data_IF_157148751349
#
_entry.id   IF_157148751349
#
_cell.length_a   1.000
_cell.length_b   1.000
_cell.length_c   1.000
_cell.angle_alpha   90.00
_cell.angle_beta   90.00
_cell.angle_gamma   90.00
#
_symmetry.space_group_name_H-M   'P 1'
#
loop_
_entity.id
_entity.type
_entity.pdbx_description
1 polymer ?
#
# COMPACT_ATOMS: atom_id res chain seq x y z
N UNK A 1 4.89 -24.20 15.66
CA UNK A 1 4.85 -22.77 15.84
C UNK A 1 3.86 -21.87 15.60
N UNK A 2 3.37 -21.15 16.31
CA UNK A 2 1.82 -20.44 16.42
C UNK A 2 1.45 -20.10 15.11
N UNK A 3 0.46 -20.55 14.54
CA UNK A 3 -0.22 -19.55 13.17
C UNK A 3 -0.24 -17.83 13.69
N UNK A 4 0.08 -17.25 13.15
CA UNK A 4 -0.20 -15.90 13.37
C UNK A 4 -1.59 -15.46 12.43
N UNK A 5 -2.82 -14.72 13.10
CA UNK A 5 -3.95 -14.79 12.55
C UNK A 5 -4.08 -13.36 12.37
N UNK A 6 -4.97 -12.98 11.26
CA UNK A 6 -6.05 -10.80 11.26
C UNK A 6 -6.87 -11.26 11.83
N UNK A 7 -7.22 -10.71 12.86
CA UNK A 7 -8.40 -10.23 13.33
C UNK A 7 -9.51 -9.23 12.88
N UNK A 8 -8.68 -8.25 12.41
CA UNK A 8 -8.93 -7.02 11.84
C UNK A 8 -8.38 -6.19 11.03
N UNK A 9 -8.48 -6.43 9.77
CA UNK A 9 -8.06 -5.44 8.33
C UNK A 9 -8.86 -4.29 8.04
N UNK A 10 -8.46 -3.25 8.03
CA UNK A 10 -9.14 -1.44 8.01
C UNK A 10 -8.17 -0.76 7.06
N UNK A 11 -8.88 -0.02 6.05
CA UNK A 11 -8.37 0.88 5.61
C UNK A 11 -9.13 2.40 5.34
N UNK A 12 -8.47 3.19 5.57
CA UNK A 12 -9.14 4.74 5.25
C UNK A 12 -9.36 4.47 3.21
N UNK A 13 -10.89 5.31 2.67
CA UNK A 13 -10.40 5.44 1.85
C UNK A 13 -9.03 6.32 1.16
N UNK A 14 -8.72 6.05 -0.22
CA UNK A 14 -7.53 6.80 -0.69
C UNK A 14 -8.11 8.15 -1.07
N UNK A 15 -7.69 9.32 -0.89
CA UNK A 15 -7.70 10.49 -1.09
C UNK A 15 -6.65 10.44 -2.52
N UNK A 16 -6.89 12.08 -3.31
CA UNK A 16 -5.97 12.29 -4.12
C UNK A 16 -5.38 13.20 -4.30
N UNK A 17 -4.30 13.86 -4.64
CA UNK A 17 -3.08 14.72 -4.45
C UNK A 17 -3.81 16.45 -3.98
N UNK A 18 -3.64 16.72 -3.12
CA UNK A 18 -4.69 17.88 -3.28
C UNK A 18 -5.59 17.82 -2.77
N UNK A 19 -6.69 16.47 -2.54
CA UNK A 19 -7.96 16.36 -2.65
C UNK A 19 -8.56 16.36 -1.17
N UNK A 20 -9.48 15.60 -0.71
CA UNK A 20 -10.31 15.75 0.74
C UNK A 20 -9.00 16.05 1.78
N UNK A 21 -7.82 14.88 1.84
CA UNK A 21 -7.37 14.70 3.02
C UNK A 21 -5.82 15.36 2.97
N UNK A 22 -5.61 16.54 2.29
CA UNK A 22 -4.54 16.96 2.07
C UNK A 22 -3.95 17.84 3.38
N UNK A 23 -4.86 18.58 4.27
CA UNK A 23 -4.80 19.08 5.41
C UNK A 23 -5.03 18.01 6.55
N UNK A 24 -5.48 17.02 6.37
CA UNK A 24 -5.18 15.96 7.50
C UNK A 24 -4.03 15.31 8.33
N UNK A 25 -3.09 15.80 9.37
CA UNK A 25 -2.51 15.15 9.28
C UNK A 25 -2.18 13.47 8.88
N UNK A 26 -0.96 12.96 8.67
CA UNK A 26 -0.38 11.16 8.77
C UNK A 26 -1.39 10.68 9.95
N UNK A 27 -0.32 11.27 11.03
CA UNK A 27 -0.67 11.02 12.53
C UNK A 27 -2.02 10.62 12.78
N UNK A 28 -3.17 11.66 12.58
CA UNK A 28 -4.13 11.66 12.50
C UNK A 28 -5.28 10.65 11.87
N UNK A 29 -4.93 10.61 10.65
CA UNK A 29 -5.34 9.36 9.56
C UNK A 29 -5.01 8.64 9.82
N UNK A 30 -3.57 8.04 10.61
CA UNK A 30 -3.64 6.35 11.32
C UNK A 30 -4.17 5.84 12.16
N UNK A 31 -4.24 7.54 13.30
CA UNK A 31 -4.62 7.06 14.58
C UNK A 31 -6.13 6.93 14.66
N UNK A 32 -6.75 7.46 13.91
CA UNK A 32 -8.60 7.37 13.60
C UNK A 32 -8.74 5.95 13.06
N UNK A 33 -8.05 5.49 11.95
CA UNK A 33 -7.75 4.44 11.30
C UNK A 33 -7.69 3.49 12.39
N UNK A 34 -6.91 3.28 12.86
CA UNK A 34 -6.50 2.07 14.33
C UNK A 34 -7.28 2.05 15.49
N UNK A 35 -7.83 3.33 16.16
CA UNK A 35 -8.84 3.40 16.67
C UNK A 35 -10.21 2.58 16.16
N UNK A 36 -10.81 2.92 14.79
CA UNK A 36 -11.80 2.23 14.41
C UNK A 36 -11.60 0.72 13.85
N UNK A 37 -10.33 0.34 13.63
CA UNK A 37 -10.02 -1.31 13.34
C UNK A 37 -9.71 -2.16 14.76
N UNK A 38 -9.47 -1.37 16.21
CA UNK A 38 -10.09 -1.40 17.18
C UNK A 38 -11.15 -2.17 17.77
N UNK A 39 -12.18 -0.82 17.34
CA UNK A 39 -13.02 -0.85 17.81
C UNK A 39 -14.17 -2.16 16.67
N UNK A 40 -13.75 -2.26 15.95
CA UNK A 40 -14.23 -3.00 15.30
C UNK A 40 -14.57 -4.43 15.60
N UNK A 41 -13.78 -4.76 16.36
CA UNK A 41 -13.40 -6.23 16.59
C UNK A 41 -13.41 -6.45 18.84
N UNK A 42 -14.00 -5.05 19.55
CA UNK A 42 -14.02 -4.65 20.84
C UNK A 42 -12.98 -5.01 21.12
N UNK A 43 -11.90 -4.80 20.66
CA UNK A 43 -10.16 -4.99 21.78
C UNK A 43 -10.28 -3.76 22.20
N UNK A 44 -9.85 -3.92 23.85
CA UNK A 44 -9.54 -3.13 24.48
C UNK A 44 -7.62 -2.75 24.02
N UNK A 45 -7.33 -1.42 23.70
CA UNK A 45 -6.28 -1.00 23.16
C UNK A 45 -5.31 -1.16 24.54
N UNK A 46 -5.55 -0.92 25.79
CA UNK A 46 -4.37 -1.62 26.46
C UNK A 46 -3.58 -3.16 26.72
N UNK A 47 -4.68 -4.11 25.63
CA UNK A 47 -3.66 -4.89 24.99
C UNK A 47 -2.68 -5.39 23.88
N UNK A 48 -2.82 -3.93 23.53
CA UNK A 48 -1.76 -3.96 22.83
C UNK A 48 -0.52 -4.07 22.70
N UNK A 49 0.50 -4.69 22.69
CA UNK A 49 1.93 -4.34 22.89
C UNK A 49 2.24 -3.93 21.78
N UNK A 50 2.45 -3.51 20.43
CA UNK A 50 3.54 -2.74 19.72
C UNK A 50 2.77 -2.64 18.37
N UNK A 51 3.20 -0.84 18.12
CA UNK A 51 2.18 -0.57 16.89
C UNK A 51 3.52 -0.20 15.68
N UNK A 52 3.38 -1.48 14.54
CA UNK A 52 4.31 -0.88 13.57
C UNK A 52 3.67 -0.39 12.36
N UNK A 53 4.30 0.73 11.99
CA UNK A 53 3.69 1.65 10.44
C UNK A 53 4.78 1.43 9.43
N UNK A 54 4.57 1.31 8.48
CA UNK A 54 4.78 2.12 7.39
C UNK A 54 4.63 3.59 6.90
N UNK A 55 5.95 4.69 6.91
CA UNK A 55 5.69 5.43 6.48
C UNK A 55 7.13 6.44 5.75
N UNK A 56 7.18 6.43 4.33
CA UNK A 56 8.31 7.13 3.49
C UNK A 56 8.59 8.59 3.79
N UNK A 57 7.22 9.36 3.46
CA UNK A 57 7.67 10.81 3.37
C UNK A 57 7.67 11.27 4.97
N UNK A 58 8.63 11.00 5.76
CA UNK A 58 8.59 11.73 7.19
C UNK A 58 9.00 13.29 7.70
N UNK A 59 9.81 13.94 6.76
CA UNK A 59 10.18 15.15 6.85
C UNK A 59 8.92 16.11 7.24
N UNK A 60 8.86 16.32 8.41
CA UNK A 60 8.01 17.48 9.14
C UNK A 60 6.94 16.71 9.84
N UNK A 61 6.76 15.52 9.99
CA UNK A 61 5.54 14.79 10.55
C UNK A 61 6.44 15.02 12.36
N UNK A 62 7.34 15.49 12.50
CA UNK A 62 7.77 15.07 14.12
C UNK A 62 8.57 14.16 14.18
N UNK A 63 8.34 13.31 15.46
CA UNK A 63 8.88 12.43 16.00
C UNK A 63 8.35 11.41 15.81
N UNK A 64 8.96 9.89 14.69
CA UNK A 64 7.92 8.54 15.05
C UNK A 64 6.33 9.05 14.59
N UNK A 65 5.75 8.92 13.65
CA UNK A 65 4.67 8.86 12.95
C UNK A 65 3.81 7.93 13.57
N UNK A 66 4.49 6.27 14.35
CA UNK A 66 3.87 5.45 14.43
C UNK A 66 3.43 5.38 15.49
N UNK A 67 4.05 6.13 16.98
CA UNK A 67 4.11 6.77 18.08
C UNK A 67 3.35 7.02 18.43
N UNK A 68 2.51 8.26 17.37
CA UNK A 68 1.90 9.36 17.26
C UNK A 68 0.44 8.64 17.29
N UNK A 69 0.52 7.98 16.15
CA UNK A 69 -0.73 7.12 15.86
C UNK A 69 -1.27 6.50 16.96
N UNK A 70 -0.25 5.58 17.55
CA UNK A 70 -0.57 5.03 18.96
C UNK A 70 -1.36 5.42 19.81
N UNK A 71 -0.71 6.93 20.18
CA UNK A 71 -1.33 7.96 21.16
C UNK A 71 -2.70 8.16 21.10
N UNK A 72 -2.88 8.91 19.15
CA UNK A 72 -3.97 8.73 19.02
C UNK A 72 -5.21 7.69 18.61
N UNK A 73 -5.09 6.65 18.80
CA UNK A 73 -5.76 5.67 18.83
C UNK A 73 -6.24 5.27 20.30
N UNK A 74 -6.03 5.77 21.15
CA UNK A 74 -5.96 5.85 22.66
C UNK A 74 -5.07 4.32 23.21
N UNK A 75 -4.34 3.98 22.88
CA UNK A 75 -3.04 2.60 23.09
C UNK A 75 -2.08 3.54 23.86
N UNK A 76 -2.30 3.23 25.92
CA UNK A 76 -1.15 3.48 26.46
C UNK A 76 0.39 4.18 26.43
N UNK A 77 0.84 5.06 26.61
CA UNK A 77 1.87 5.17 26.42
C UNK A 77 2.89 4.57 26.85
N UNK A 78 2.91 3.50 27.80
CA UNK A 78 3.56 2.73 27.91
C UNK A 78 3.87 1.37 27.03
N UNK A 79 3.21 1.41 25.68
CA UNK A 79 3.32 0.85 24.38
C UNK A 79 4.39 1.13 23.49
N UNK A 80 5.10 0.42 22.99
CA UNK A 80 5.57 0.62 22.12
C UNK A 80 5.39 0.79 20.62
N UNK A 81 6.44 1.61 20.11
CA UNK A 81 5.60 1.99 18.53
C UNK A 81 7.15 2.09 17.58
N UNK A 82 6.81 2.12 16.63
CA UNK A 82 7.78 2.49 15.29
C UNK A 82 7.73 2.61 13.87
N UNK A 83 8.60 3.53 13.23
CA UNK A 83 7.85 3.54 11.89
C UNK A 83 8.92 2.47 10.96
N UNK A 84 8.89 2.34 10.27
CA UNK A 84 9.48 1.42 8.90
C UNK A 84 8.98 2.36 7.78
N UNK A 85 10.10 2.47 7.08
CA UNK A 85 10.84 2.70 5.89
C UNK A 85 11.25 1.60 4.68
N UNK A 86 10.65 1.08 3.40
CA UNK A 86 10.83 0.65 2.84
C UNK A 86 10.47 0.65 1.78
N UNK A 87 10.24 1.99 1.30
CA UNK A 87 9.33 2.44 -0.21
C UNK A 87 8.00 1.87 -0.18
N UNK A 88 7.77 1.68 -1.02
CA UNK A 88 6.02 0.96 -1.62
C UNK A 88 5.87 -0.61 -0.14
N UNK A 89 6.99 -0.98 0.12
CA UNK A 89 6.77 -2.08 0.82
C UNK A 89 6.51 -2.44 2.29
N UNK A 90 6.36 -0.80 2.83
CA UNK A 90 6.57 -0.36 3.86
C UNK A 90 5.47 -0.99 4.75
N UNK A 91 4.30 -0.77 4.16
CA UNK A 91 3.16 -1.24 5.12
C UNK A 91 2.83 -2.61 5.25
N UNK A 92 3.52 -3.46 4.29
CA UNK A 92 3.43 -4.98 3.87
C UNK A 92 4.72 -5.47 4.76
N UNK A 93 6.05 -4.95 4.87
CA UNK A 93 7.00 -4.89 5.96
C UNK A 93 6.80 -4.89 7.12
N UNK A 94 6.03 -3.86 7.66
CA UNK A 94 5.32 -4.13 8.87
C UNK A 94 4.45 -4.96 9.79
N UNK A 95 3.92 -5.48 8.56
CA UNK A 95 3.42 -6.74 8.93
C UNK A 95 3.95 -8.06 9.14
N UNK A 96 4.72 -7.90 8.28
CA UNK A 96 5.82 -9.22 8.37
C UNK A 96 6.69 -8.77 9.96
N UNK A 97 6.97 -7.55 10.27
CA UNK A 97 7.93 -7.39 11.28
C UNK A 97 7.40 -7.32 12.70
N UNK A 98 5.59 -7.44 12.94
CA UNK A 98 4.52 -7.78 13.70
C UNK A 98 4.71 -9.62 13.78
N UNK A 99 4.36 -9.96 12.30
CA UNK A 99 4.60 -11.83 12.34
C UNK A 99 6.01 -12.42 13.45
N UNK A 100 6.57 -11.34 13.12
CA UNK A 100 8.63 -11.84 13.48
C UNK A 100 7.91 -11.91 14.93
N UNK A 101 7.79 -10.63 15.28
CA UNK A 101 7.57 -10.55 16.99
C UNK A 101 6.72 -11.33 17.90
N UNK A 102 5.33 -11.98 17.08
CA UNK A 102 4.21 -12.99 18.08
C UNK A 102 5.61 -14.21 17.36
N UNK A 103 5.81 -14.82 16.45
CA UNK A 103 6.44 -15.94 16.36
C UNK A 103 7.54 -16.03 17.43
N UNK A 104 8.54 -15.13 17.55
CA UNK A 104 9.67 -15.24 18.75
C UNK A 104 8.84 -15.31 20.42
N UNK A 105 7.95 -14.67 20.42
CA UNK A 105 7.04 -14.09 21.33
C UNK A 105 7.28 -13.25 22.14
N UNK A 106 7.78 -12.15 22.05
CA UNK A 106 7.98 -11.00 22.16
C UNK A 106 7.04 -9.72 22.40
N UNK A 107 5.96 -10.12 21.91
CA UNK A 107 4.75 -9.63 21.58
C UNK A 107 3.49 -10.93 21.61
N UNK A 108 2.19 -10.71 21.89
CA UNK A 108 1.70 -11.30 21.55
C UNK A 108 0.27 -10.54 20.82
N UNK A 109 0.04 -8.95 20.68
CA UNK A 109 -0.76 -8.41 19.35
C UNK A 109 -0.26 -7.62 19.18
N UNK A 110 0.05 -6.85 17.87
CA UNK A 110 0.42 -6.25 17.55
C UNK A 110 -0.55 -6.02 15.79
N UNK A 111 -0.19 -4.30 15.96
CA UNK A 111 -1.38 -3.28 15.25
C UNK A 111 -0.29 -3.13 14.15
N UNK A 112 -0.25 -3.28 13.16
CA UNK A 112 0.61 -3.18 11.47
C UNK A 112 -0.11 -2.37 10.67
N UNK A 113 0.40 -1.66 10.35
CA UNK A 113 0.05 -0.96 9.08
C UNK A 113 0.95 -0.26 8.39
N UNK A 114 0.47 0.95 7.38
CA UNK A 114 0.87 2.54 6.74
C UNK A 114 0.33 3.26 6.68
N UNK A 115 0.83 4.18 6.29
CA UNK A 115 0.41 5.81 6.34
C UNK A 115 1.06 6.32 5.29
N UNK A 116 0.01 7.17 4.55
CA UNK A 116 0.74 8.75 3.54
C UNK A 116 -0.10 9.78 3.43
N UNK A 117 0.43 11.05 3.80
CA UNK A 117 0.56 12.13 3.03
C UNK A 117 1.10 12.68 2.45
N UNK A 118 0.76 12.06 1.20
CA UNK A 118 1.37 12.84 -0.17
C UNK A 118 1.36 14.32 0.15
N UNK A 119 0.26 14.79 -0.38
CA UNK A 119 -0.39 16.00 -0.38
C UNK A 119 0.36 17.22 0.58
N UNK A 120 0.86 16.68 1.60
CA UNK A 120 1.00 17.60 2.67
C UNK A 120 2.78 17.34 2.68
N UNK A 121 3.37 16.27 2.01
CA UNK A 121 4.85 16.49 2.15
C UNK A 121 5.41 17.61 2.00
N UNK A 122 6.18 18.54 2.64
CA UNK A 122 7.10 19.76 2.59
C UNK A 122 8.38 19.49 1.07
N UNK A 123 8.15 20.73 0.76
CA UNK A 123 9.46 20.93 0.58
C UNK A 123 10.80 21.63 0.95
N UNK A 124 12.17 20.90 0.80
CA UNK A 124 13.21 21.40 1.73
C UNK A 124 14.39 21.90 1.52
N UNK A 125 15.37 22.62 1.85
CA UNK A 125 16.75 23.36 0.92
C UNK A 125 17.45 22.27 2.20
N UNK A 126 18.52 21.85 1.29
CA UNK A 126 19.74 20.97 1.52
C UNK A 126 20.67 22.23 2.46
N UNK A 127 20.89 23.04 1.93
CA UNK A 127 22.46 24.06 2.72
C UNK A 127 22.16 24.96 3.31
N UNK A 128 20.59 25.04 4.24
CA UNK A 128 19.84 26.11 4.79
C UNK A 128 20.96 26.26 6.12
N UNK A 129 20.81 25.32 6.89
CA UNK A 129 21.60 24.83 8.01
C UNK A 129 22.78 26.46 8.22
N UNK A 130 23.77 26.07 7.28
CA UNK A 130 24.93 27.30 7.74
C UNK A 130 24.81 28.29 6.73
N UNK A 131 23.64 28.91 6.64
CA UNK A 131 23.17 30.01 5.86
C UNK A 131 23.90 29.75 4.26
N UNK A 132 23.37 30.79 3.54
CA UNK A 132 23.27 30.94 2.04
C UNK A 132 24.06 32.32 2.16
N UNK A 133 25.24 32.15 1.84
CA UNK A 133 26.41 33.84 1.95
C UNK A 133 25.88 34.09 0.58
N UNK A 134 25.79 34.09 -0.47
CA UNK A 134 25.46 34.41 -2.10
C UNK A 134 24.55 33.58 -2.91
N UNK A 135 23.40 33.79 -3.66
CA UNK A 135 22.58 33.17 -4.96
C UNK A 135 21.16 33.18 -4.01
N UNK A 136 20.65 32.37 -4.95
CA UNK A 136 19.41 31.45 -4.72
C UNK A 136 19.33 30.40 -3.85
N UNK A 137 17.97 30.19 -2.96
CA UNK A 137 17.80 28.80 -2.49
C UNK A 137 17.08 28.58 -3.21
N UNK A 138 17.80 26.78 -3.32
CA UNK A 138 16.62 25.90 -4.20
C UNK A 138 15.69 25.00 -3.43
N UNK A 139 14.43 24.81 -3.35
CA UNK A 139 13.76 24.38 -2.73
C UNK A 139 13.90 22.27 -3.64
N UNK A 140 13.82 21.72 -2.88
CA UNK A 140 13.40 20.19 -3.40
C UNK A 140 11.96 19.82 -2.98
N UNK A 141 11.44 19.11 -3.39
CA UNK A 141 10.39 18.28 -3.57
C UNK A 141 10.09 16.85 -2.62
N UNK A 142 10.11 16.53 -1.42
CA UNK A 142 10.06 15.42 -1.16
C UNK A 142 9.55 14.25 -1.47
N UNK A 143 8.41 14.65 -2.26
CA UNK A 143 7.95 13.12 -2.82
C UNK A 143 8.86 13.02 -4.03
N UNK A 144 9.16 13.67 -5.10
CA UNK A 144 9.96 13.71 -6.08
C UNK A 144 11.41 13.06 -5.48
N UNK A 145 11.95 13.57 -4.48
CA UNK A 145 13.54 13.30 -4.05
C UNK A 145 13.44 12.14 -3.30
N UNK A 146 12.82 11.98 -2.29
CA UNK A 146 12.35 10.52 -1.60
C UNK A 146 11.67 9.68 -1.59
N UNK A 147 10.59 9.93 -2.67
CA UNK A 147 9.87 9.15 -2.72
C UNK A 147 9.63 8.27 -4.44
N UNK A 148 9.81 9.31 -5.57
CA UNK A 148 9.91 8.90 -6.54
C UNK A 148 11.51 8.95 -7.07
N UNK A 149 12.27 9.50 -7.22
CA UNK A 149 13.42 9.24 -7.90
C UNK A 149 14.58 8.41 -7.44
N UNK A 150 15.04 7.40 -8.40
CA UNK A 150 15.92 6.53 -8.35
C UNK A 150 17.29 6.69 -7.51
N UNK A 151 17.50 6.50 -6.82
CA UNK A 151 18.46 6.84 -5.49
C UNK A 151 20.15 6.54 -6.40
N UNK A 152 20.44 6.04 -7.37
CA UNK A 152 21.49 5.34 -7.67
C UNK A 152 21.19 6.18 -9.02
N UNK A 153 20.25 5.90 -10.23
CA UNK A 153 20.35 6.41 -11.55
C UNK A 153 19.95 7.78 -11.57
N UNK A 154 19.14 8.26 -10.64
CA UNK A 154 18.52 10.14 -10.36
C UNK A 154 17.81 10.41 -11.56
N UNK A 155 17.08 8.88 -11.60
CA UNK A 155 15.39 9.51 -12.39
C UNK A 155 14.35 8.68 -11.83
N UNK A 156 13.15 9.71 -12.59
CA UNK A 156 11.91 9.59 -12.11
C UNK A 156 11.72 7.72 -12.10
N UNK A 157 11.08 7.71 -11.16
CA UNK A 157 10.66 5.48 -10.87
C UNK A 157 9.42 5.59 -12.15
N UNK A 158 9.16 6.41 -13.14
CA UNK A 158 8.21 6.45 -14.62
C UNK A 158 9.26 5.70 -15.25
N UNK A 159 10.55 5.83 -15.53
CA UNK A 159 11.53 5.68 -16.16
C UNK A 159 11.90 3.95 -16.41
N UNK A 160 12.06 3.40 -14.82
CA UNK A 160 11.73 2.12 -14.83
C UNK A 160 10.82 1.53 -15.10
N UNK A 161 9.37 1.98 -15.49
CA UNK A 161 8.22 1.73 -16.24
C UNK A 161 8.89 1.87 -17.95
N UNK A 162 8.98 2.10 -18.14
CA UNK A 162 9.70 2.45 -19.39
C UNK A 162 10.65 1.42 -20.22
N UNK A 163 11.90 1.00 -19.35
CA UNK A 163 12.69 0.04 -19.11
C UNK A 163 12.01 -1.24 -19.58
N UNK A 164 11.19 -1.18 -18.64
CA UNK A 164 10.56 -2.72 -18.49
C UNK A 164 9.46 -2.96 -19.85
N UNK A 165 8.80 -1.97 -20.09
CA UNK A 165 7.80 -1.95 -21.66
C UNK A 165 8.65 -1.93 -22.95
N UNK A 166 10.15 -1.24 -22.69
CA UNK A 166 10.93 -1.54 -24.17
C UNK A 166 11.61 -3.63 -23.83
N UNK A 167 11.59 -3.71 -22.42
CA UNK A 167 12.61 -4.59 -22.56
C UNK A 167 11.93 -6.21 -22.29
N UNK A 168 10.37 -6.15 -22.53
CA UNK A 168 9.28 -6.88 -22.72
C UNK A 168 8.30 -6.47 -23.97
N UNK A 169 8.01 -6.01 -24.78
CA UNK A 169 7.39 -5.03 -26.03
C UNK A 169 6.58 -4.83 -25.31
N UNK A 170 6.33 -4.11 -24.43
CA UNK A 170 4.86 -3.50 -23.82
C UNK A 170 4.55 -2.46 -24.58
N UNK A 171 3.48 -2.72 -25.46
CA UNK A 171 3.03 -1.25 -26.39
C UNK A 171 2.20 -0.32 -25.47
N UNK A 172 1.81 1.04 -25.92
CA UNK A 172 1.11 1.63 -25.00
C UNK A 172 -0.35 1.86 -24.87
N UNK A 173 -0.72 0.61 -26.28
CA UNK A 173 -2.63 0.24 -25.90
C UNK A 173 -2.58 -0.91 -25.14
N UNK A 174 -1.79 -2.15 -24.95
CA UNK A 174 -1.95 -2.58 -24.02
C UNK A 174 -2.25 -2.11 -22.09
N UNK A 175 -0.85 -0.91 -22.00
CA UNK A 175 -1.17 -0.23 -20.68
C UNK A 175 -2.21 0.50 -20.63
N UNK A 176 -2.81 0.84 -22.22
CA UNK A 176 -4.04 1.86 -21.80
C UNK A 176 -5.62 1.31 -21.35
N UNK A 177 -5.41 -0.32 -22.11
CA UNK A 177 -6.44 -1.65 -21.77
C UNK A 177 -6.34 -2.03 -20.44
N UNK A 178 -5.22 -2.14 -20.06
CA UNK A 178 -4.64 -2.21 -18.46
C UNK A 178 -5.76 -1.42 -17.32
N UNK A 179 -5.18 -0.29 -17.74
CA UNK A 179 -5.47 0.47 -16.78
C UNK A 179 -6.75 0.72 -16.90
N UNK A 180 -7.77 0.79 -18.46
CA UNK A 180 -8.65 0.97 -17.77
C UNK A 180 -9.42 0.03 -17.34
N UNK A 181 -9.30 -1.37 -17.76
CA UNK A 181 -9.75 -2.68 -16.95
C UNK A 181 -9.19 -2.08 -15.53
N UNK A 182 -8.48 -1.97 -15.01
CA UNK A 182 -8.30 -1.29 -13.09
C UNK A 182 -9.40 -0.72 -13.12
N UNK A 183 -9.56 0.66 -13.88
CA UNK A 183 -10.75 2.12 -13.51
C UNK A 183 -11.98 1.38 -13.92
N UNK A 184 -12.65 0.44 -14.12
CA UNK A 184 -13.91 -0.24 -14.47
C UNK A 184 -14.04 -0.99 -13.39
N UNK A 185 -12.93 -1.85 -13.08
CA UNK A 185 -12.97 -3.23 -12.00
C UNK A 185 -13.30 -1.85 -10.50
N UNK A 186 -12.48 -1.04 -9.97
CA UNK A 186 -13.12 -0.28 -8.99
C UNK A 186 -14.32 0.17 -9.18
N UNK A 187 -14.39 1.20 -10.33
CA UNK A 187 -15.83 1.41 -9.75
C UNK A 187 -16.78 0.96 -9.79
N UNK A 188 -17.37 -0.74 -10.45
CA UNK A 188 -17.95 -1.37 -10.23
C UNK A 188 -17.91 -2.19 -8.91
N UNK A 189 -16.43 -1.74 -8.23
CA UNK A 189 -16.57 -2.70 -7.25
C UNK A 189 -17.05 -1.15 -5.62
N UNK A 190 -16.95 -0.14 -6.21
CA UNK A 190 -17.40 1.05 -5.75
C UNK A 190 -19.17 1.13 -5.47
N UNK A 191 -20.21 0.93 -7.31
CA UNK A 191 -20.84 0.61 -7.32
C UNK A 191 -21.57 -0.68 -6.00
N UNK A 192 -21.14 -1.19 -6.06
CA UNK A 192 -21.62 -2.75 -5.29
C UNK A 192 -21.05 -2.59 -4.44
N UNK A 193 -21.22 -1.78 -3.34
CA UNK A 193 -20.14 -1.84 -2.19
C UNK A 193 -19.48 -2.79 -1.19
N UNK A 194 -18.27 -3.00 -2.31
CA UNK A 194 -17.43 -4.04 -2.66
C UNK A 194 -16.46 -3.78 -1.48
N UNK A 195 -16.24 -2.63 -1.06
CA UNK A 195 -15.30 -2.03 -0.07
C UNK A 195 -15.48 -1.33 1.22
N UNK A 196 -17.16 -1.55 1.46
CA UNK A 196 -17.51 -1.09 3.10
C UNK A 196 -17.25 -1.61 4.02
N UNK A 197 -16.79 -2.84 3.94
CA UNK A 197 -16.09 -3.37 4.97
C UNK A 197 -15.08 -3.60 5.98
N UNK A 198 -14.30 -3.04 4.27
CA UNK A 198 -12.79 -2.23 4.37
C UNK A 198 -12.54 -1.03 4.94
N UNK A 199 -13.10 -0.16 4.26
CA UNK A 199 -13.23 1.53 4.52
C UNK A 199 -13.88 1.62 5.83
N UNK A 200 -12.49 2.18 6.68
CA UNK A 200 -13.32 2.88 7.93
C UNK A 200 -13.42 4.54 7.39
N UNK A 201 -14.17 5.10 8.19
CA UNK A 201 -14.56 6.58 7.56
C UNK A 201 -13.41 7.14 8.14
N UNK A 202 -12.89 8.58 7.61
CA UNK A 202 -12.11 9.65 8.06
C UNK A 202 -13.03 10.72 8.32
N UNK A 203 -13.35 11.33 9.71
CA UNK A 203 -14.18 12.98 9.63
C UNK A 203 -13.10 13.77 9.75
N UNK A 204 -13.01 14.68 8.59
CA UNK A 204 -12.78 15.79 8.25
C UNK A 204 -13.54 16.64 8.84
N UNK A 205 -13.24 17.71 9.95
CA UNK A 205 -13.42 19.03 10.51
C UNK A 205 -12.82 19.89 9.71
N UNK A 206 -13.81 20.55 8.86
CA UNK A 206 -13.02 22.40 8.52
C UNK A 206 -14.47 23.08 9.55
N UNK A 207 -13.62 24.61 9.34
CA UNK A 207 -14.56 25.65 10.02
C UNK A 207 -15.71 25.89 9.43
N UNK A 208 -16.61 24.89 8.60
CA UNK A 208 -17.93 25.21 8.32
C UNK A 208 -18.65 24.39 8.47
N UNK A 209 -18.02 22.40 8.39
CA UNK A 209 -18.51 21.63 8.39
C UNK A 209 -17.68 20.56 8.32
N UNK A 210 -18.72 19.69 8.92
CA UNK A 210 -17.55 18.25 9.41
C UNK A 210 -18.23 17.10 7.64
N UNK A 211 -17.19 16.56 7.22
CA UNK A 211 -17.11 15.52 5.82
C UNK A 211 -16.78 14.61 6.66
N UNK A 212 -17.39 13.40 6.32
CA UNK A 212 -17.33 12.03 6.32
C UNK A 212 -16.32 11.53 5.40
N UNK A 213 -15.09 11.59 4.86
CA UNK A 213 -14.44 10.76 3.96
C UNK A 213 -14.60 9.68 3.81
N UNK A 214 -15.03 8.62 3.17
CA UNK A 214 -15.29 7.15 3.13
C UNK A 214 -15.57 6.42 1.44
N UNK A 215 -14.87 7.06 0.86
CA UNK A 215 -14.91 6.63 -0.59
C UNK A 215 -13.80 7.14 -1.60
N UNK A 216 -13.14 6.21 -1.92
CA UNK A 216 -11.90 6.16 -3.05
C UNK A 216 -12.07 6.94 -3.97
N UNK A 217 -11.47 8.39 -3.35
CA UNK A 217 -11.42 9.60 -4.65
C UNK A 217 -10.79 9.20 -5.77
N UNK A 218 -10.05 9.02 -5.69
CA UNK A 218 -8.68 8.69 -7.39
C UNK A 218 -9.71 7.94 -8.19
N UNK A 219 -11.09 6.96 -8.03
CA UNK A 219 -10.98 6.29 -9.39
C UNK A 219 -11.78 7.21 -10.27
N UNK A 220 -11.57 6.92 -11.58
CA UNK A 220 -12.13 7.73 -13.18
C UNK A 220 -13.36 6.99 -13.58
N UNK A 221 -14.52 6.63 -13.13
CA UNK A 221 -15.60 5.83 -13.59
C UNK A 221 -15.69 6.29 -14.73
N UNK A 222 -15.20 7.52 -15.82
CA UNK A 222 -16.19 7.50 -17.38
C UNK A 222 -14.62 7.66 -17.79
N UNK A 223 -13.81 6.44 -17.35
CA UNK A 223 -12.24 6.85 -18.34
C UNK A 223 -12.67 5.66 -19.69
N UNK A 224 -12.10 6.11 -20.70
CA UNK A 224 -12.24 5.36 -21.84
C UNK A 224 -10.81 4.96 -22.41
N UNK A 225 -10.65 4.41 -23.60
CA UNK A 225 -9.43 4.38 -24.51
C UNK A 225 -9.30 5.23 -25.07
N UNK A 226 -10.43 5.73 -25.60
CA UNK A 226 -9.65 7.29 -26.27
C UNK A 226 -9.44 8.42 -25.54
N UNK A 227 -10.31 8.57 -24.46
CA UNK A 227 -9.54 9.76 -23.32
C UNK A 227 -7.90 9.27 -22.94
N UNK A 228 -7.75 7.67 -22.56
CA UNK A 228 -6.14 7.61 -22.44
C UNK A 228 -5.43 7.48 -23.41
N UNK A 229 -5.56 7.35 -24.91
CA UNK A 229 -4.66 7.42 -25.95
C UNK A 229 -4.79 9.22 -26.02
N UNK A 230 -5.55 9.91 -25.79
CA UNK A 230 -4.78 11.57 -25.81
C UNK A 230 -3.73 11.42 -24.93
N UNK A 231 -3.62 11.03 -23.81
CA UNK A 231 -2.58 11.58 -22.86
C UNK A 231 -0.87 11.16 -23.47
N UNK A 232 -0.30 12.61 -23.23
CA UNK A 232 1.05 12.57 -23.48
C UNK A 232 2.00 11.58 -22.68
N UNK A 233 2.73 10.73 -23.00
CA UNK A 233 4.00 10.03 -22.14
C UNK A 233 4.72 11.05 -20.88
N UNK A 234 4.57 10.47 -19.98
CA UNK A 234 5.12 11.47 -18.63
C UNK A 234 6.74 11.24 -18.18
N UNK A 235 7.61 10.88 -18.81
CA UNK A 235 8.77 10.97 -18.23
C UNK A 235 9.68 10.52 -19.10
N UNK A 236 9.50 9.62 -20.69
CA UNK A 236 10.40 9.90 -21.77
C UNK A 236 9.22 10.50 -23.00
N UNK A 237 10.09 11.10 -23.66
CA UNK A 237 9.94 11.88 -24.88
C UNK A 237 9.99 10.89 -25.76
N UNK A 238 8.66 10.57 -26.26
CA UNK A 238 8.12 9.16 -27.36
C UNK A 238 7.95 7.89 -26.28
N UNK A 239 8.01 7.89 -24.95
CA UNK A 239 7.73 7.06 -24.07
C UNK A 239 6.00 6.28 -24.37
N UNK A 240 5.60 5.42 -23.28
CA UNK A 240 4.46 4.52 -23.07
C UNK A 240 3.62 4.49 -22.05
N UNK A 241 4.54 5.20 -21.06
CA UNK A 241 3.81 5.79 -19.87
C UNK A 241 3.50 7.04 -19.58
N UNK A 242 1.92 6.91 -18.93
CA UNK A 242 1.64 8.21 -19.07
C UNK A 242 0.98 8.45 -17.47
N UNK A 243 0.06 9.42 -17.35
CA UNK A 243 -0.93 9.53 -16.22
C UNK A 243 -1.47 8.46 -15.90
N UNK A 244 -2.38 8.63 -16.85
CA UNK A 244 -3.36 7.60 -17.02
C UNK A 244 -3.48 5.98 -17.23
N UNK A 245 -1.87 5.42 -17.14
CA UNK A 245 -1.37 4.30 -16.85
C UNK A 245 -0.36 4.19 -16.04
N UNK A 246 -0.46 4.93 -15.28
CA UNK A 246 0.41 5.10 -13.92
C UNK A 246 -0.53 5.09 -12.75
N UNK A 247 0.31 4.52 -11.60
CA UNK A 247 -0.86 5.04 -10.21
C UNK A 247 -0.29 6.49 -10.30
N UNK A 248 -1.07 7.41 -8.87
CA UNK A 248 -1.47 8.36 -8.46
C UNK A 248 -0.49 8.78 -7.34
N UNK A 249 -0.09 9.85 -7.25
CA UNK A 249 0.58 10.53 -5.86
C UNK A 249 -1.06 10.82 -5.12
N UNK A 250 -0.86 9.76 -3.82
CA UNK A 250 -2.00 9.83 -2.92
C UNK A 250 -1.97 9.70 -1.66
N UNK A 251 -3.18 10.28 -0.77
CA UNK A 251 -3.40 10.35 0.55
C UNK A 251 -3.80 8.74 1.36
N UNK A 252 -3.49 8.44 2.59
CA UNK A 252 -4.46 6.76 3.11
C UNK A 252 -3.64 6.35 4.04
N UNK A 253 -4.07 5.71 4.74
CA UNK A 253 -3.83 4.19 5.79
C UNK A 253 -4.39 3.42 5.32
N UNK A 254 -3.67 2.05 6.01
CA UNK A 254 -4.25 0.64 5.98
C UNK A 254 -3.88 0.37 7.41
N UNK A 255 -4.32 -0.68 8.24
CA UNK A 255 -4.32 -1.26 9.16
C UNK A 255 -4.74 -2.98 9.03
N UNK A 256 -3.77 -3.83 9.99
CA UNK A 256 -4.00 -4.75 10.25
C UNK A 256 -3.85 -4.94 11.83
N UNK A 257 -4.48 -6.05 12.59
CA UNK A 257 -4.43 -6.47 13.89
C UNK A 257 -4.22 -7.90 14.26
N UNK A 258 -2.88 -7.89 14.57
CA UNK A 258 -2.24 -9.58 14.45
C UNK A 258 -2.07 -10.06 15.90
N UNK A 259 -2.47 -11.09 16.01
CA UNK A 259 -2.03 -12.09 16.99
C UNK A 259 -2.00 -13.29 16.89
N UNK A 260 -1.09 -14.48 17.50
CA UNK A 260 -1.06 -15.69 17.71
C UNK A 260 -3.02 -16.19 17.96
N UNK A 261 -3.08 -17.44 16.94
CA UNK A 261 -4.25 -18.04 17.03
C UNK A 261 -4.62 -18.45 18.18
N UNK A 262 -3.66 -18.96 19.17
CA UNK A 262 -4.42 -18.59 20.83
C UNK A 262 -5.01 -18.10 20.95
N UNK A 263 -4.55 -17.03 21.57
CA UNK A 263 -4.82 -15.58 21.53
C UNK A 263 -5.84 -15.18 20.91
N UNK A 264 -6.33 -15.17 20.24
CA UNK A 264 -7.45 -14.97 19.73
C UNK A 264 -8.56 -15.69 19.90
N UNK A 265 -8.22 -17.35 19.75
CA UNK A 265 -9.27 -17.94 20.50
C UNK A 265 -9.48 -17.70 22.21
N UNK A 266 -8.52 -16.97 22.93
CA UNK A 266 -8.93 -16.56 24.52
C UNK A 266 -9.40 -15.64 24.74
N UNK A 267 -9.64 -14.52 23.84
CA UNK A 267 -10.02 -13.32 23.32
C UNK A 267 -11.66 -13.57 22.70
N UNK A 268 -12.03 -14.33 21.84
CA UNK A 268 -13.02 -14.79 21.56
C UNK A 268 -13.20 -14.18 20.09
N UNK A 269 -12.20 -13.31 19.12
CA UNK A 269 -11.97 -12.71 18.80
C UNK A 269 -12.06 -13.84 17.15
N UNK A 270 -12.87 -13.58 16.07
CA UNK A 270 -13.42 -13.75 14.71
C UNK A 270 -11.56 -14.04 14.04
N UNK A 271 -10.89 -15.24 13.50
CA UNK A 271 -9.95 -15.01 12.57
C UNK A 271 -10.49 -14.57 11.31
N UNK A 272 -9.77 -13.30 10.27
CA UNK A 272 -10.41 -13.25 9.06
C UNK A 272 -9.21 -14.32 8.11
N UNK A 273 -8.26 -14.49 8.32
CA UNK A 273 -7.36 -14.69 7.77
C UNK A 273 -5.74 -15.42 8.57
N UNK A 274 -5.14 -16.37 8.61
CA UNK A 274 -3.83 -16.36 8.61
C UNK A 274 -2.91 -16.13 7.76
N UNK A 275 -1.54 -15.52 8.10
CA UNK A 275 -0.19 -15.31 7.50
C UNK A 275 0.55 -16.71 7.50
N UNK A 276 0.27 -17.30 6.18
CA UNK A 276 0.79 -18.39 5.92
C UNK A 276 2.76 -18.22 5.49
N UNK A 277 2.92 -17.34 5.21
CA UNK A 277 4.37 -16.80 4.57
C UNK A 277 4.53 -15.80 3.99
N UNK A 278 5.81 -15.14 4.14
CA UNK A 278 5.97 -13.85 3.29
C UNK A 278 7.50 -13.91 2.87
N UNK A 279 8.47 -13.24 1.41
CA UNK A 279 9.28 -12.92 1.08
C UNK A 279 9.82 -11.75 0.41
N UNK A 280 10.86 -11.31 0.44
CA UNK A 280 11.37 -10.19 0.06
C UNK A 280 12.75 -10.59 -0.78
N UNK A 281 12.88 -9.88 -2.16
CA UNK A 281 13.58 -9.89 -2.76
C UNK A 281 14.38 -8.66 -3.28
N UNK A 282 15.48 -8.94 -4.04
CA UNK A 282 16.21 -8.04 -4.71
C UNK A 282 16.61 -8.28 -6.01
N UNK A 283 16.53 -7.35 -6.89
CA UNK A 283 16.52 -7.01 -8.61
C UNK A 283 17.62 -5.63 -8.82
N UNK A 284 17.83 -5.45 -10.00
CA UNK A 284 18.43 -4.32 -10.75
C UNK A 284 17.18 -3.49 -10.54
N UNK A 285 17.85 -1.93 -10.05
CA UNK A 285 17.26 -0.83 -10.04
C UNK A 285 16.37 -0.43 -11.19
N UNK A 286 16.97 -0.69 -12.15
CA UNK A 286 16.69 -0.27 -13.79
C UNK A 286 15.14 -0.94 -14.17
N UNK A 287 14.90 -2.14 -13.31
CA UNK A 287 13.35 -2.55 -13.30
C UNK A 287 12.81 -3.37 -12.67
N UNK A 288 12.90 -2.36 -11.52
CA UNK A 288 12.74 -2.64 -10.02
C UNK A 288 11.04 -2.68 -10.25
N UNK A 289 10.27 -2.71 -11.07
CA UNK A 289 8.49 -2.98 -11.22
C UNK A 289 8.63 -4.45 -11.06
N UNK A 290 9.67 -5.64 -11.81
CA UNK A 290 9.51 -7.00 -11.76
C UNK A 290 9.89 -7.50 -10.31
N UNK A 291 10.02 -6.61 -9.09
CA UNK A 291 10.18 -7.08 -7.67
C UNK A 291 9.20 -8.30 -7.53
N UNK A 292 8.12 -8.01 -7.67
CA UNK A 292 6.86 -9.29 -7.41
C UNK A 292 7.17 -10.49 -8.40
N UNK A 293 8.04 -10.38 -9.05
CA UNK A 293 8.14 -12.01 -9.74
C UNK A 293 8.86 -12.88 -9.08
N UNK A 294 9.95 -12.27 -8.36
CA UNK A 294 10.99 -13.13 -7.57
C UNK A 294 10.79 -13.26 -5.94
N UNK A 295 9.99 -12.01 -5.44
CA UNK A 295 9.52 -12.25 -4.22
C UNK A 295 8.37 -13.07 -4.50
N UNK A 296 7.45 -13.76 -5.04
CA UNK A 296 6.66 -14.51 -5.79
C UNK A 296 6.73 -16.09 -5.19
N UNK A 297 7.73 -15.98 -6.50
CA UNK A 297 8.38 -17.19 -6.63
C UNK A 297 9.26 -18.20 -5.17
N UNK A 298 9.97 -16.71 -4.73
CA UNK A 298 10.51 -17.47 -3.55
C UNK A 298 9.62 -17.83 -2.24
N UNK A 299 8.44 -16.85 -1.95
CA UNK A 299 7.56 -17.69 -0.87
C UNK A 299 6.85 -18.53 -1.30
N UNK A 300 6.53 -19.15 -3.01
CA UNK A 300 5.54 -19.73 -2.87
C UNK A 300 6.57 -21.19 -3.17
N UNK A 301 7.49 -21.06 -3.23
CA UNK A 301 8.85 -22.30 -2.87
C UNK A 301 8.61 -22.69 -1.27
N UNK A 302 9.42 -21.77 -0.70
CA UNK A 302 9.15 -21.59 1.04
C UNK A 302 7.85 -22.67 1.53
N UNK A 303 6.69 -22.05 1.01
CA UNK A 303 5.46 -22.80 1.12
C UNK A 303 5.08 -24.02 1.06
N UNK A 304 6.04 -24.71 -0.10
CA UNK A 304 5.66 -25.32 -1.68
C UNK A 304 4.16 -25.83 -1.95
N UNK A 305 4.39 -24.37 -2.13
CA UNK A 305 2.93 -24.03 -3.57
C UNK A 305 3.48 -23.88 -4.76
N UNK A 306 2.01 -24.13 -5.48
CA UNK A 306 2.23 -23.82 -7.19
C UNK A 306 1.44 -22.47 -6.76
N UNK A 307 1.87 -21.27 -8.17
CA UNK A 307 0.79 -20.55 -8.97
C UNK A 307 -0.65 -20.68 -8.68
N UNK A 308 -1.23 -21.68 -9.51
CA UNK A 308 -2.27 -22.16 -9.41
C UNK A 308 -3.16 -22.45 -8.28
N UNK A 309 -2.37 -22.79 -6.85
CA UNK A 309 -3.04 -23.32 -5.50
C UNK A 309 -3.75 -21.83 -4.98
N UNK A 310 -3.20 -20.62 -5.98
CA UNK A 310 -3.50 -19.07 -5.13
C UNK A 310 -4.90 -18.98 -6.03
N UNK A 311 -6.10 -18.71 -4.87
CA UNK A 311 -7.64 -18.33 -5.77
C UNK A 311 -7.67 -16.51 -6.07
N UNK A 312 -6.84 -15.96 -5.31
CA UNK A 312 -6.94 -14.60 -5.30
C UNK A 312 -5.57 -13.86 -5.48
N UNK A 313 -5.12 -12.86 -6.57
CA UNK A 313 -3.63 -12.02 -6.10
C UNK A 313 -4.03 -10.53 -6.45
N UNK A 314 -3.79 -10.17 -5.31
CA UNK A 314 -3.69 -8.19 -5.24
C UNK A 314 -2.17 -7.84 -5.41
N UNK A 315 -1.87 -7.22 -6.31
CA UNK A 315 -0.86 -7.17 -7.48
C UNK A 315 -0.68 -5.47 -7.41
N UNK A 316 0.24 -4.83 -6.39
CA UNK A 316 0.26 -3.44 -6.87
C UNK A 316 0.44 -2.85 -8.26
N UNK A 317 -0.44 -2.13 -8.97
CA UNK A 317 -0.68 -1.49 -9.84
C UNK A 317 0.55 0.02 -10.01
N UNK A 318 1.78 -0.05 -9.87
CA UNK A 318 2.63 0.90 -9.71
C UNK A 318 2.56 1.52 -11.04
N UNK A 319 2.62 0.71 -12.38
CA UNK A 319 2.64 1.11 -13.56
C UNK A 319 1.55 -0.09 -14.07
N UNK A 320 1.23 0.51 -15.68
CA UNK A 320 0.81 -1.11 -16.52
C UNK A 320 1.60 -1.68 -16.97
N UNK A 321 2.51 -1.03 -17.53
CA UNK A 321 3.90 -1.65 -18.13
C UNK A 321 4.45 -3.00 -17.58
N UNK A 322 4.42 -2.41 -15.92
CA UNK A 322 5.33 -3.31 -14.63
C UNK A 322 4.03 -4.18 -14.44
N UNK A 323 2.71 -4.29 -14.18
CA UNK A 323 2.04 -5.06 -13.55
C UNK A 323 1.21 -6.00 -15.12
N UNK A 324 1.38 -6.00 -16.04
CA UNK A 324 1.79 -6.32 -17.42
C UNK A 324 2.75 -7.60 -17.46
N UNK A 325 3.91 -6.94 -17.34
CA UNK A 325 5.38 -7.75 -17.33
C UNK A 325 4.77 -9.13 -16.08
N UNK A 326 4.82 -8.72 -14.86
CA UNK A 326 4.71 -9.39 -13.98
C UNK A 326 3.54 -10.06 -14.24
N UNK A 327 2.27 -9.95 -14.09
CA UNK A 327 1.15 -11.01 -14.80
C UNK A 327 1.76 -12.00 -15.92
N UNK A 328 2.19 -11.46 -17.08
CA UNK A 328 3.17 -13.01 -17.65
C UNK A 328 4.04 -13.36 -17.29
N UNK A 329 5.16 -12.93 -16.64
CA UNK A 329 6.42 -13.57 -16.00
C UNK A 329 5.55 -14.91 -14.95
N UNK A 330 4.82 -14.47 -14.61
CA UNK A 330 4.52 -15.32 -13.33
C UNK A 330 3.22 -16.28 -14.24
N UNK A 331 2.77 -16.11 -15.13
CA UNK A 331 1.76 -16.62 -15.91
C UNK A 331 -0.09 -16.77 -14.96
N UNK A 332 -0.13 -15.54 -14.57
CA UNK A 332 -1.31 -15.50 -14.26
C UNK A 332 -2.36 -15.27 -14.34
N UNK A 333 -3.59 -15.91 -14.21
CA UNK A 333 -4.85 -15.64 -14.67
C UNK A 333 -5.40 -14.25 -13.92
N UNK A 334 -5.38 -13.50 -15.19
CA UNK A 334 -6.50 -12.09 -14.68
C UNK A 334 -7.50 -12.13 -14.48
N UNK A 335 -8.34 -13.18 -14.41
CA UNK A 335 -9.78 -12.88 -13.37
C UNK A 335 -9.32 -12.86 -11.87
N UNK A 336 -8.35 -13.81 -11.54
CA UNK A 336 -8.00 -14.22 -10.12
C UNK A 336 -6.86 -12.52 -9.62
N UNK A 337 -6.58 -11.44 -10.58
CA UNK A 337 -6.14 -10.55 -10.38
C UNK A 337 -6.61 -9.28 -9.75
N UNK A 338 -5.81 -8.58 -9.07
CA UNK A 338 -6.91 -7.26 -8.74
C UNK A 338 -8.75 -6.85 -8.92
N UNK A 339 -9.07 -8.35 -8.37
CA UNK A 339 -10.59 -8.16 -9.11
C UNK A 339 -11.20 -6.85 -8.32
N UNK A 340 -11.14 -5.99 -7.96
CA UNK A 340 -11.61 -4.80 -7.39
C UNK A 340 -10.79 -3.70 -8.02
N UNK A 341 -10.05 -3.78 -8.88
CA UNK A 341 -9.23 -2.61 -9.22
C UNK A 341 -8.09 -2.36 -8.43
N UNK A 342 -6.91 -2.04 -9.46
CA UNK A 342 -5.61 -1.94 -8.19
C UNK A 342 -5.56 -0.10 -7.92
N UNK A 343 -3.91 -0.29 -8.40
CA UNK A 343 -3.74 1.24 -8.08
C UNK A 343 -3.51 2.37 -8.70
N UNK A 344 -3.21 1.75 -9.81
CA UNK A 344 -4.45 2.95 -11.17
C UNK A 344 -5.60 3.46 -10.49
N UNK A 345 -6.23 2.82 -10.53
CA UNK A 345 -7.51 3.39 -10.13
C UNK A 345 -7.71 4.02 -8.60
N UNK A 346 -7.43 3.06 -7.42
CA UNK A 346 -7.83 3.57 -6.06
C UNK A 346 -6.57 4.57 -6.14
N UNK A 347 -5.10 4.50 -6.21
CA UNK A 347 -4.09 4.98 -5.89
C UNK A 347 -3.29 4.32 -5.50
N UNK A 348 -1.85 5.03 -5.25
CA UNK A 348 -0.67 5.03 -4.72
C UNK A 348 -0.02 5.66 -3.20
N UNK A 349 -0.75 5.25 -2.05
CA UNK A 349 -0.46 6.15 -0.69
C UNK A 349 1.03 5.46 -0.19
N UNK A 350 2.33 5.49 -0.64
CA UNK A 350 3.63 5.14 -1.13
C UNK A 350 3.50 4.11 0.40
N UNK A 351 3.42 4.45 1.52
CA UNK A 351 3.78 3.83 2.95
C UNK A 351 2.61 2.99 3.43
N UNK A 352 1.19 3.25 2.71
CA UNK A 352 0.15 2.50 3.32
C UNK A 352 -0.22 1.45 2.18
N UNK A 353 0.68 1.37 0.69
CA UNK A 353 -0.25 0.69 -0.10
C UNK A 353 0.21 -0.83 0.26
N UNK A 354 1.58 -1.39 0.89
CA UNK A 354 1.83 -2.91 0.96
C UNK A 354 0.81 -3.32 2.37
N UNK A 355 0.12 -2.72 2.95
CA UNK A 355 -1.05 -3.28 4.08
C UNK A 355 -2.65 -2.87 3.04
N UNK A 356 -2.56 -2.44 2.49
CA UNK A 356 -3.74 -1.57 1.76
C UNK A 356 -4.03 -2.93 0.49
N UNK A 357 -3.11 -3.21 0.08
CA UNK A 357 -3.15 -4.55 -1.14
C UNK A 357 -3.68 -5.71 -0.14
N UNK A 358 -2.50 -6.15 1.13
CA UNK A 358 -3.21 -6.87 2.46
C UNK A 358 -4.68 -6.68 2.59
N UNK A 359 -5.34 -5.47 3.23
CA UNK A 359 -6.54 -5.76 3.80
C UNK A 359 -7.59 -5.65 2.56
N UNK A 360 -7.61 -5.42 1.45
CA UNK A 360 -8.41 -5.62 0.22
C UNK A 360 -8.55 -7.08 -0.13
N UNK A 361 -6.90 -8.07 0.06
CA UNK A 361 -6.99 -9.19 -0.02
C UNK A 361 -7.63 -10.09 0.89
N UNK A 362 -7.92 -9.58 1.57
CA UNK A 362 -8.43 -10.46 3.10
C UNK A 362 -9.90 -10.60 3.01
N UNK A 363 -10.54 -9.50 2.32
CA UNK A 363 -11.83 -8.57 2.37
C UNK A 363 -12.31 -9.55 1.24
N UNK A 364 -11.02 -9.25 -0.30
CA UNK A 364 -11.72 -10.28 -1.33
C UNK A 364 -11.85 -11.65 -0.99
N UNK A 365 -11.40 -12.48 -0.50
CA UNK A 365 -10.98 -13.74 -0.25
C UNK A 365 -12.39 -14.36 1.09
N UNK A 366 -12.65 -13.33 1.56
CA UNK A 366 -13.91 -13.55 2.12
C UNK A 366 -15.35 -13.82 2.03
N UNK A 367 -14.99 -12.23 1.12
CA UNK A 367 -16.78 -11.89 -0.03
C UNK A 367 -17.51 -12.54 -1.22
N UNK A 368 -15.57 -13.22 -1.82
CA UNK A 368 -16.00 -14.14 -2.98
C UNK A 368 -15.80 -15.48 -2.70
N UNK A 369 -15.83 -15.49 -0.87
CA UNK A 369 -15.67 -17.10 -0.71
C UNK A 369 -14.45 -18.04 -0.95
N UNK A 370 -13.07 -17.44 -1.47
CA UNK A 370 -11.87 -17.97 -1.66
C UNK A 370 -11.06 -18.08 -0.37
N UNK A 371 -10.11 -19.44 -0.48
CA UNK A 371 -9.10 -19.77 0.40
C UNK A 371 -7.98 -19.39 0.65
N UNK A 372 -6.81 -18.98 0.00
CA UNK A 372 -5.84 -18.47 -0.03
C UNK A 372 -5.75 -17.44 -1.70
N UNK A 373 -5.16 -16.82 -0.67
CA UNK A 373 -4.24 -15.31 -1.20
C UNK A 373 -3.41 -15.01 -1.53
N UNK A 374 -2.49 -14.36 -2.21
CA UNK A 374 -1.28 -13.56 -2.58
C UNK A 374 -1.28 -12.35 -2.98
N UNK A 375 -0.43 -11.18 -1.94
CA UNK A 375 -0.43 -9.66 -1.86
C UNK A 375 0.81 -9.70 -2.95
N UNK A 376 1.42 -8.72 -2.86
CA UNK A 376 3.23 -8.79 -4.25
C UNK A 376 2.91 -7.02 -4.39
N UNK A 377 4.27 -6.18 -4.13
CA UNK A 377 4.75 -5.23 -4.38
C UNK A 377 6.10 -5.12 -4.56
N UNK A 378 5.72 -4.06 -6.00
CA UNK A 378 7.58 -3.35 -6.52
C UNK A 378 7.92 -2.70 -5.45
N UNK A 379 8.84 -2.45 -5.57
CA UNK A 379 9.66 -1.60 -4.48
C UNK A 379 10.60 -0.75 -4.89
N UNK A 380 10.44 0.34 -4.96
CA UNK A 380 11.80 1.66 -5.44
C UNK A 380 13.08 0.95 -4.76
N UNK A 381 14.21 1.18 -5.38
CA UNK A 381 15.38 0.72 -5.75
C UNK A 381 15.51 -0.40 -5.57
N UNK A 382 14.91 -1.74 -6.18
CA UNK A 382 15.01 -2.69 -6.93
C UNK A 382 14.60 -3.76 -6.01
N UNK A 383 13.80 -3.81 -5.61
CA UNK A 383 13.50 -4.75 -4.38
C UNK A 383 12.04 -5.19 -4.66
N UNK A 384 11.44 -6.25 -4.44
CA UNK A 384 9.92 -6.97 -4.21
C UNK A 384 9.44 -7.38 -2.87
N UNK A 385 8.20 -7.71 -2.30
CA UNK A 385 8.08 -8.41 -0.90
C UNK A 385 6.42 -8.86 -1.80
N UNK A 386 6.14 -10.47 -1.35
CA UNK A 386 5.04 -10.88 -1.16
C UNK A 386 5.13 -11.19 -0.10
N UNK A 387 3.66 -11.75 0.48
CA UNK A 387 2.82 -12.62 1.48
C UNK A 387 1.82 -13.19 0.99
N UNK A 388 1.74 -14.53 1.32
CA UNK A 388 0.39 -15.50 1.47
C UNK A 388 -0.56 -15.59 2.81
N UNK A 389 -1.64 -15.74 2.43
CA UNK A 389 -2.68 -15.69 3.46
C UNK A 389 -3.39 -16.77 3.57
N UNK A 390 -3.99 -16.98 4.26
CA UNK A 390 -5.49 -18.24 4.06
C UNK A 390 -6.62 -17.98 5.20
N UNK A 391 -7.83 -18.12 5.03
CA UNK A 391 -9.19 -18.31 5.22
C UNK A 391 -9.55 -19.81 6.61
N UNK A 392 -8.29 -21.05 6.41
CA UNK A 392 -8.50 -21.78 7.19
C UNK A 392 -7.46 -22.30 7.57
#
# INVERSE_FOLDING_TARGET
MNRVAIVSAKRTAIGSFGGSLKDVSAAKIGGDLVKQALESVNLDPNLVDEIIFGNVLQTGLGQNVARQIAVNAGIPKEKSAFVVNKVCGSGLKSVVLGVQSIMVGDNDIVVCGGVENMSAAPHYTKNARFGQKLGSFELEDTIINDGLTDAFENYHMGITAENIAEQYNIIREEQDEFALASQKKAALAIENNLFSEEIAPIVIKTRREEITFDVDEYVRANSSLESLAKLRPSFKKDGTVTAGNASGINDGAACVILMSEKRAKELGLDVLCYIEGYASTGLDNKVMGLGPVPATQKVLEKLNLNIEDIDLFEMNEAFAAQSIAVTRLLNLDLTKVNTRGGAIALGHPIGASGCRVLVTLVHALIKDNKEKGLCSLCIGGGQGISMVVSRK
#
